data_IF_033084863745
#
_entry.id   IF_033084863745
#
_cell.length_a   1.000
_cell.length_b   1.000
_cell.length_c   1.000
_cell.angle_alpha   90.00
_cell.angle_beta   90.00
_cell.angle_gamma   90.00
#
_symmetry.space_group_name_H-M   'P 1'
#
loop_
_entity.id
_entity.type
_entity.pdbx_description
1 polymer ?
#
# COMPACT_ATOMS: atom_id res chain seq x y z
N UNK A 1 -12.30 -23.82 18.16
CA UNK A 1 -12.48 -22.66 16.98
C UNK A 1 -11.43 -22.94 16.18
N UNK A 2 -11.60 -23.26 14.92
CA UNK A 2 -10.60 -23.33 13.49
C UNK A 2 -10.76 -21.74 13.51
N UNK A 3 -9.66 -20.40 13.74
CA UNK A 3 -10.16 -19.45 12.58
C UNK A 3 -9.74 -19.58 11.57
N UNK A 4 -10.60 -19.30 10.23
CA UNK A 4 -10.65 -19.15 8.87
C UNK A 4 -9.49 -18.74 8.47
N UNK A 5 -8.66 -19.35 7.87
CA UNK A 5 -7.39 -18.58 7.08
C UNK A 5 -7.76 -17.52 6.78
N UNK A 6 -7.88 -17.03 6.88
CA UNK A 6 -7.94 -15.41 5.96
C UNK A 6 -7.17 -15.10 5.04
N UNK A 7 -7.41 -15.32 3.62
CA UNK A 7 -6.20 -14.93 2.56
C UNK A 7 -5.97 -13.37 3.18
N UNK A 8 -5.19 -13.08 3.98
CA UNK A 8 -5.10 -11.51 4.38
C UNK A 8 -4.50 -10.76 3.11
N UNK A 9 -4.93 -10.50 2.30
CA UNK A 9 -4.16 -9.34 1.47
C UNK A 9 -4.99 -8.00 2.16
N UNK A 10 -3.09 -7.86 3.10
CA UNK A 10 -3.27 -6.53 4.22
C UNK A 10 -3.83 -5.57 3.23
N UNK A 11 -4.81 -4.94 3.67
CA UNK A 11 -5.62 -3.43 3.31
C UNK A 11 -4.75 -2.87 4.20
N UNK A 12 -3.83 -1.77 3.35
CA UNK A 12 -3.19 -0.57 4.50
C UNK A 12 -3.63 0.70 4.05
N UNK A 13 -4.63 1.53 4.95
CA UNK A 13 -5.07 2.42 4.75
C UNK A 13 -5.12 3.50 6.17
N UNK A 14 -4.89 4.85 5.92
CA UNK A 14 -4.98 5.85 7.05
C UNK A 14 -6.70 6.74 6.92
N UNK A 15 -7.19 6.84 7.99
CA UNK A 15 -7.87 7.69 8.20
C UNK A 15 -8.05 9.57 6.97
N UNK A 16 -6.45 9.32 7.22
CA UNK A 16 -6.03 10.57 6.70
C UNK A 16 -5.70 10.52 5.27
N UNK A 17 -5.88 9.54 4.31
CA UNK A 17 -5.46 9.13 3.31
C UNK A 17 -6.15 9.65 2.13
N UNK A 18 -6.70 10.95 1.22
CA UNK A 18 -7.86 10.96 0.84
C UNK A 18 -6.89 12.13 -0.35
N UNK A 19 -7.51 12.13 -1.68
CA UNK A 19 -7.63 12.64 -2.61
C UNK A 19 -9.18 13.03 -3.09
N UNK A 20 -9.32 14.13 -3.37
CA UNK A 20 -10.76 14.63 -3.86
C UNK A 20 -12.01 14.01 -3.60
N UNK A 21 -11.57 14.04 -1.77
CA UNK A 21 -12.90 12.88 -0.92
C UNK A 21 -12.82 11.21 -1.36
N UNK A 22 -11.91 10.81 -2.61
CA UNK A 22 -11.67 9.52 -2.40
C UNK A 22 -10.50 9.08 -1.48
N UNK A 23 -11.05 7.76 -0.57
CA UNK A 23 -9.78 7.18 -0.04
C UNK A 23 -8.89 6.29 -0.65
N UNK A 24 -7.40 6.50 -0.27
CA UNK A 24 -6.71 5.75 -1.20
C UNK A 24 -6.19 4.52 0.12
N UNK A 25 -6.13 3.45 -0.28
CA UNK A 25 -5.77 2.34 0.12
C UNK A 25 -4.34 1.58 -0.56
N UNK A 26 -3.56 0.53 -0.10
CA UNK A 26 -2.60 -0.15 -1.05
C UNK A 26 -2.76 -1.39 -0.64
N UNK A 27 -2.22 -2.22 -1.20
CA UNK A 27 -2.28 -3.46 -0.97
C UNK A 27 -0.57 -3.85 -1.37
N UNK A 28 0.29 -4.83 -0.36
CA UNK A 28 1.50 -4.99 -0.99
C UNK A 28 1.27 -6.79 -1.77
N UNK A 29 2.15 -6.70 -2.70
CA UNK A 29 1.75 -7.85 -3.73
C UNK A 29 2.75 -9.15 -2.58
N UNK A 30 2.46 -10.36 -3.20
CA UNK A 30 2.33 -11.32 -2.75
C UNK A 30 4.22 -11.74 -2.14
N UNK A 31 4.98 -11.10 -3.25
CA UNK A 31 6.43 -11.18 -3.03
C UNK A 31 7.26 -10.31 -1.99
N UNK A 32 6.66 -9.14 -2.26
CA UNK A 32 6.84 -8.22 -1.09
C UNK A 32 6.34 -8.20 0.14
N UNK A 33 5.33 -8.67 0.32
CA UNK A 33 4.49 -9.51 1.78
C UNK A 33 5.39 -10.81 2.33
N UNK A 34 5.88 -11.24 1.09
CA UNK A 34 6.82 -12.42 1.34
C UNK A 34 8.30 -11.98 1.94
N UNK A 35 8.64 -10.95 1.59
CA UNK A 35 10.45 -10.30 1.81
C UNK A 35 10.21 -9.84 3.53
N UNK A 36 8.58 -9.06 3.50
CA UNK A 36 8.38 -8.53 4.99
C UNK A 36 8.44 -9.57 5.66
N UNK A 37 7.92 -10.50 5.89
CA UNK A 37 7.59 -11.66 6.40
C UNK A 37 9.12 -12.50 6.61
N UNK A 38 9.59 -12.51 5.75
CA UNK A 38 11.59 -13.39 6.26
C UNK A 38 12.11 -12.35 7.42
N UNK A 39 12.01 -10.72 7.23
CA UNK A 39 12.60 -9.65 8.32
C UNK A 39 11.62 -9.72 9.26
N UNK A 40 10.75 -10.12 9.78
CA UNK A 40 9.97 -9.90 10.80
C UNK A 40 10.77 -11.19 12.06
N UNK A 41 10.97 -10.85 13.34
CA UNK A 41 10.80 -11.80 14.23
C UNK A 41 9.71 -12.79 14.47
N UNK A 42 8.51 -12.12 14.54
CA UNK A 42 7.40 -13.10 14.24
C UNK A 42 6.71 -13.90 13.25
N UNK A 43 6.23 -15.12 13.78
CA UNK A 43 5.28 -15.32 12.56
C UNK A 43 3.91 -14.22 11.83
N UNK A 44 3.22 -13.89 12.89
CA UNK A 44 2.61 -12.17 13.02
C UNK A 44 3.46 -11.38 12.16
N UNK A 45 3.66 -10.95 11.41
CA UNK A 45 4.84 -9.77 10.99
C UNK A 45 4.23 -8.51 10.88
N UNK A 46 3.21 -8.29 11.39
CA UNK A 46 2.18 -7.23 11.76
C UNK A 46 2.08 -6.82 13.52
N UNK A 47 2.66 -8.01 14.20
CA UNK A 47 3.05 -7.45 15.53
C UNK A 47 4.60 -7.16 15.63
N UNK A 48 5.38 -7.86 15.01
CA UNK A 48 6.81 -6.69 14.60
C UNK A 48 6.93 -5.25 14.82
N UNK A 49 6.29 -4.22 16.03
CA UNK A 49 6.62 -2.88 15.99
C UNK A 49 7.44 -2.38 14.75
N UNK A 50 8.57 -2.93 14.37
CA UNK A 50 9.65 -1.90 13.55
C UNK A 50 9.11 -2.17 12.64
N UNK A 51 8.68 -3.89 12.02
CA UNK A 51 8.70 -3.87 10.83
C UNK A 51 7.42 -3.09 10.55
N UNK A 52 6.25 -3.35 11.13
CA UNK A 52 4.88 -2.65 10.95
C UNK A 52 5.40 -1.21 10.48
N UNK A 53 5.98 -0.39 11.50
CA UNK A 53 6.34 1.04 11.60
C UNK A 53 7.15 1.40 10.20
N UNK A 54 8.13 0.89 9.75
CA UNK A 54 8.89 0.51 8.61
C UNK A 54 7.96 0.53 7.44
N UNK A 55 6.98 -0.59 7.77
CA UNK A 55 6.49 -0.55 6.13
C UNK A 55 5.06 0.15 6.14
N UNK A 56 4.85 0.86 7.16
CA UNK A 56 4.01 1.80 7.24
C UNK A 56 4.06 3.35 7.03
N UNK A 57 5.21 3.45 7.22
CA UNK A 57 6.01 4.60 6.68
C UNK A 57 6.53 4.87 5.16
N UNK A 58 6.65 3.81 4.75
CA UNK A 58 6.94 3.38 2.79
C UNK A 58 5.61 3.85 2.38
N UNK A 59 4.96 3.50 3.19
CA UNK A 59 3.50 3.86 2.51
C UNK A 59 3.02 4.77 2.39
N UNK A 60 2.91 5.47 3.69
CA UNK A 60 2.99 7.09 3.53
C UNK A 60 3.60 7.85 2.88
N UNK A 61 4.89 7.67 2.19
CA UNK A 61 5.85 8.11 1.53
C UNK A 61 5.22 7.87 -0.04
N UNK A 62 4.84 6.65 0.08
CA UNK A 62 4.16 6.49 -1.72
C UNK A 62 2.41 7.31 -1.40
N UNK A 63 1.68 7.79 -0.94
CA UNK A 63 0.97 8.08 -0.84
C UNK A 63 1.18 9.89 -1.00
N UNK A 64 2.17 10.23 0.30
CA UNK A 64 2.26 11.42 -0.39
C UNK A 64 2.96 11.72 -1.38
N UNK A 65 3.68 10.77 -2.39
CA UNK A 65 4.40 10.84 -4.06
C UNK A 65 2.79 10.94 -4.90
N UNK A 66 1.62 9.80 -4.55
CA UNK A 66 0.51 10.09 -5.41
C UNK A 66 -0.10 11.53 -4.88
N UNK A 67 -0.58 11.79 -3.72
CA UNK A 67 -0.93 13.53 -3.68
C UNK A 67 0.12 14.51 -4.65
N UNK A 68 0.86 14.58 -4.16
CA UNK A 68 1.95 15.45 -4.86
C UNK A 68 1.56 15.36 -6.45
N UNK A 69 1.82 13.82 -7.04
CA UNK A 69 1.64 14.01 -8.85
C UNK A 69 0.12 14.34 -9.04
N UNK A 70 -0.61 13.95 -8.26
CA UNK A 70 -2.64 14.12 -8.64
C UNK A 70 -2.50 15.94 -8.31
N UNK A 71 -1.66 16.23 -7.33
CA UNK A 71 -1.38 17.81 -7.11
C UNK A 71 -1.53 18.71 -8.27
N UNK A 72 -0.84 18.26 -9.08
CA UNK A 72 0.54 19.05 -9.75
C UNK A 72 -0.31 18.67 -10.97
N UNK A 73 -0.83 16.81 -11.58
CA UNK A 73 -0.84 16.72 -12.87
C UNK A 73 -2.55 16.86 -13.41
N UNK A 74 -3.29 16.91 -11.99
CA UNK A 74 -4.46 16.47 -12.32
C UNK A 74 -5.19 14.76 -12.45
N UNK A 75 -4.20 14.27 -11.88
CA UNK A 75 -4.18 13.22 -12.71
C UNK A 75 -3.68 11.40 -11.82
N UNK A 76 -4.60 10.84 -11.48
CA UNK A 76 -3.28 9.69 -10.42
C UNK A 76 -2.57 8.89 -10.91
N UNK A 77 -1.85 8.38 -10.72
CA UNK A 77 -0.26 7.33 -11.01
C UNK A 77 -1.63 6.29 -11.56
N UNK A 78 -0.59 5.52 -12.47
CA UNK A 78 -1.02 4.05 -13.26
C UNK A 78 0.22 3.53 -13.29
N UNK A 79 -0.56 1.83 -13.78
CA UNK A 79 0.12 1.15 -13.73
C UNK A 79 1.32 0.92 -14.03
N UNK A 80 2.38 0.76 -13.98
CA UNK A 80 3.59 0.61 -14.19
C UNK A 80 4.83 1.99 -13.84
N UNK A 81 3.91 3.08 -13.03
CA UNK A 81 4.12 4.27 -12.18
C UNK A 81 5.01 4.11 -11.04
N UNK A 82 6.28 4.33 -10.48
CA UNK A 82 7.02 4.31 -9.35
C UNK A 82 7.17 5.49 -8.69
N UNK A 83 6.32 5.33 -7.05
CA UNK A 83 5.48 5.89 -6.36
C UNK A 83 6.66 5.96 -5.58
N UNK A 84 7.69 5.49 -4.89
CA UNK A 84 8.76 5.47 -4.20
C UNK A 84 9.85 5.21 -4.69
N UNK A 85 11.38 5.98 -4.18
CA UNK A 85 12.63 6.16 -4.76
C UNK A 85 12.96 5.24 -5.33
N UNK A 86 14.32 5.04 -6.26
CA UNK A 86 15.20 4.35 -7.15
C UNK A 86 15.18 2.89 -6.53
N UNK A 87 15.44 3.08 -4.91
CA UNK A 87 15.81 2.29 -4.48
C UNK A 87 15.16 1.23 -3.66
N UNK A 88 13.93 1.34 -3.36
CA UNK A 88 13.14 0.43 -3.19
C UNK A 88 12.00 -0.33 -3.98
N UNK A 89 11.93 0.17 -5.11
CA UNK A 89 11.38 0.31 -6.17
C UNK A 89 9.96 -0.38 -6.37
N UNK A 90 9.31 0.52 -5.78
CA UNK A 90 7.83 0.26 -5.34
C UNK A 90 6.82 0.60 -6.05
N UNK A 91 6.49 0.02 -7.39
CA UNK A 91 5.66 0.55 -8.41
C UNK A 91 4.23 -0.08 -8.30
N UNK A 92 2.67 0.79 -8.87
CA UNK A 92 2.14 -0.16 -8.93
C UNK A 92 1.58 -0.93 -9.98
N UNK A 93 1.64 -1.84 -9.55
CA UNK A 93 1.16 -3.34 -10.35
C UNK A 93 -0.59 -3.31 -10.79
N UNK A 94 -1.38 -2.90 -9.95
CA UNK A 94 -2.76 -2.76 -10.55
C UNK A 94 -3.12 -2.00 -9.49
N UNK A 95 -4.65 -1.32 -10.08
CA UNK A 95 -5.02 -0.24 -9.70
C UNK A 95 -7.13 -0.62 -9.66
N UNK A 96 -7.62 -0.49 -8.34
CA UNK A 96 -9.32 -1.01 -8.49
C UNK A 96 -9.71 0.77 -8.28
N UNK A 97 -10.98 0.56 -8.54
CA UNK A 97 -11.64 1.73 -8.15
C UNK A 97 -13.23 1.47 -7.66
N UNK A 98 -13.33 1.42 -6.42
CA UNK A 98 -14.81 1.56 -6.11
C UNK A 98 -15.24 2.79 -5.83
N UNK A 99 -16.80 3.10 -6.67
CA UNK A 99 -17.34 4.37 -6.83
C UNK A 99 -18.83 4.34 -5.51
N UNK A 100 -18.89 3.00 -5.14
CA UNK A 100 -19.77 2.72 -3.69
C UNK A 100 -19.31 3.24 -2.65
N UNK A 101 -18.32 2.60 -2.19
CA UNK A 101 -17.36 3.35 -0.84
C UNK A 101 -16.06 4.70 -1.24
N UNK A 102 -16.20 5.17 -2.42
CA UNK A 102 -15.30 6.20 -3.40
C UNK A 102 -13.73 5.96 -2.44
N UNK A 103 -13.48 4.50 -2.94
CA UNK A 103 -12.10 3.93 -2.58
C UNK A 103 -11.62 3.39 -3.60
N UNK A 104 -10.40 3.83 -4.09
CA UNK A 104 -9.12 3.39 -4.83
C UNK A 104 -7.90 2.84 -3.86
N UNK A 105 -7.69 1.83 -4.43
CA UNK A 105 -6.57 0.63 -4.52
C UNK A 105 -5.99 0.67 -5.08
N UNK A 106 -4.53 0.44 -4.77
CA UNK A 106 -3.61 0.60 -5.52
C UNK A 106 -2.58 -0.74 -4.76
N UNK A 107 -2.08 -1.30 -5.74
CA UNK A 107 -1.74 -2.78 -5.91
C UNK A 107 -0.04 -2.42 -6.11
N UNK A 108 1.10 -2.85 -4.87
CA UNK A 108 2.08 -2.28 -5.02
C UNK A 108 3.31 -3.61 -4.99
N UNK A 109 4.90 -3.75 -5.72
CA UNK A 109 5.27 -3.99 -5.56
C UNK A 109 6.55 -3.56 -6.51
N UNK A 110 7.36 -4.94 -6.29
CA UNK A 110 9.13 -4.45 -6.84
C UNK A 110 9.26 -5.17 -8.82
#
# INVERSE_FOLDING_TARGET
MERPIQSVVDVFGSDDWYINEWKIQFLLSERHLYEIRKIASTVNWYEDQIVAATCTSRLAICFESIYKYHKTFGTLPIIGDRLFDEDSGMKVHDRSIDGASMTITFVLGN
#
